data_IF_874122924903
#
_entry.id   IF_874122924903
#
_cell.length_a   1.000
_cell.length_b   1.000
_cell.length_c   1.000
_cell.angle_alpha   90.00
_cell.angle_beta   90.00
_cell.angle_gamma   90.00
#
_symmetry.space_group_name_H-M   'P 1'
#
loop_
_entity.id
_entity.type
_entity.pdbx_description
1 polymer ?
#
# COMPACT_ATOMS: atom_id res chain seq x y z
N UNK A 1 -5.59 15.11 20.32
CA UNK A 1 -6.03 13.67 20.20
C UNK A 1 -6.25 13.98 18.48
N UNK A 2 -5.80 12.67 17.49
CA UNK A 2 -6.44 13.32 16.16
C UNK A 2 -8.03 13.24 15.79
N UNK A 3 -8.85 13.07 16.81
CA UNK A 3 -10.12 13.20 15.93
C UNK A 3 -10.44 15.08 16.51
N UNK A 4 -9.81 15.91 16.45
CA UNK A 4 -9.60 17.23 16.64
C UNK A 4 -8.95 18.29 15.35
N UNK A 5 -8.24 16.95 14.72
CA UNK A 5 -6.93 17.20 13.56
C UNK A 5 -8.21 18.38 12.32
N UNK A 6 -7.79 19.36 11.46
CA UNK A 6 -8.39 19.97 10.29
C UNK A 6 -7.18 20.12 9.89
N UNK A 7 -7.13 20.11 8.41
CA UNK A 7 -6.01 20.37 7.55
C UNK A 7 -5.92 19.99 6.06
N UNK A 8 -5.37 20.45 5.09
CA UNK A 8 -5.55 20.28 3.27
C UNK A 8 -5.68 18.89 2.60
N UNK A 9 -4.34 18.14 3.56
CA UNK A 9 -4.00 16.69 3.11
C UNK A 9 -4.29 15.96 4.29
N UNK A 10 -4.55 15.14 4.62
CA UNK A 10 -3.93 13.82 5.22
C UNK A 10 -2.95 12.94 4.38
N UNK A 11 -1.42 12.06 4.78
CA UNK A 11 -0.19 11.46 3.96
C UNK A 11 -0.61 10.07 5.03
N UNK A 12 -0.94 9.34 4.58
CA UNK A 12 -0.66 7.95 5.31
C UNK A 12 0.12 7.29 4.63
N UNK A 13 1.60 6.94 5.44
CA UNK A 13 3.02 6.25 5.02
C UNK A 13 2.97 4.86 5.59
N UNK A 14 2.80 3.54 5.31
CA UNK A 14 2.83 2.41 5.63
C UNK A 14 2.57 2.28 7.29
N UNK A 15 1.54 3.03 7.38
CA UNK A 15 0.49 3.13 9.03
C UNK A 15 -0.32 2.03 9.12
N UNK A 16 -0.43 1.46 10.08
CA UNK A 16 -1.15 0.50 10.93
C UNK A 16 -2.50 0.87 11.19
N UNK A 17 -2.67 2.18 11.12
CA UNK A 17 -4.33 2.61 11.56
C UNK A 17 -5.01 3.30 10.36
N UNK A 18 -6.12 2.43 10.86
CA UNK A 18 -7.83 2.53 10.10
C UNK A 18 -8.02 4.18 10.12
N UNK A 19 -7.78 5.11 9.24
CA UNK A 19 -8.25 6.25 9.81
C UNK A 19 -9.92 6.18 9.68
N UNK A 20 -10.72 7.25 10.45
CA UNK A 20 -12.05 6.97 11.28
C UNK A 20 -12.79 7.85 9.72
N UNK A 21 -13.52 7.68 9.51
CA UNK A 21 -14.20 8.89 7.97
C UNK A 21 -14.37 10.11 9.03
N UNK A 22 -14.98 10.28 9.73
CA UNK A 22 -14.63 11.76 10.42
C UNK A 22 -13.51 12.57 10.55
N UNK A 23 -12.50 12.17 10.69
CA UNK A 23 -11.29 12.18 10.56
C UNK A 23 -10.98 12.34 8.70
N UNK A 24 -11.04 11.31 8.09
CA UNK A 24 -11.10 11.57 5.91
C UNK A 24 -11.33 12.61 5.90
N UNK A 25 -12.97 13.05 6.30
CA UNK A 25 -13.21 14.46 5.76
C UNK A 25 -13.12 15.72 6.35
N UNK A 26 -12.26 15.71 6.94
CA UNK A 26 -11.13 16.67 8.11
C UNK A 26 -10.38 17.57 6.75
N UNK A 27 -9.40 16.36 5.91
CA UNK A 27 -9.36 16.83 4.81
C UNK A 27 -9.52 17.24 4.03
N UNK A 28 -8.95 19.07 3.67
CA UNK A 28 -9.81 19.68 2.75
C UNK A 28 -9.70 19.48 1.25
N UNK A 29 -8.25 18.94 1.27
CA UNK A 29 -8.08 18.06 -0.44
C UNK A 29 -7.73 17.29 -0.65
N UNK A 30 -7.58 16.16 0.23
CA UNK A 30 -8.00 14.65 -0.06
C UNK A 30 -7.07 14.16 1.30
N UNK A 31 -7.21 12.67 1.31
CA UNK A 31 -6.47 11.60 2.41
C UNK A 31 -5.89 10.78 1.47
N UNK A 32 -4.23 10.36 1.40
CA UNK A 32 -3.84 9.87 0.59
C UNK A 32 -2.83 8.74 1.04
N UNK A 33 -3.13 7.53 1.04
CA UNK A 33 -2.26 6.54 0.90
C UNK A 33 -1.12 5.94 0.08
N UNK A 34 0.05 6.04 0.63
CA UNK A 34 1.28 5.15 0.10
C UNK A 34 1.52 3.68 0.99
N UNK A 35 0.72 2.57 -0.37
CA UNK A 35 0.86 1.28 -0.08
C UNK A 35 1.42 0.69 -0.54
N UNK A 36 2.30 0.02 0.49
CA UNK A 36 3.90 -0.67 -0.11
C UNK A 36 3.59 -2.32 -1.12
N UNK A 37 2.48 -2.14 -1.45
CA UNK A 37 2.41 -3.30 -2.55
C UNK A 37 1.48 -2.66 -4.37
N UNK A 38 1.58 -3.65 -5.13
CA UNK A 38 0.97 -3.17 -6.04
C UNK A 38 -0.30 -3.71 -5.84
N UNK A 39 -1.24 -2.71 -7.28
CA UNK A 39 -2.50 -3.08 -6.86
C UNK A 39 -3.75 -5.16 -6.62
N UNK A 40 -1.96 -5.73 -7.06
CA UNK A 40 -3.04 -6.67 -7.04
C UNK A 40 -2.76 -7.36 -5.20
N UNK A 41 -2.03 -6.47 -4.45
CA UNK A 41 -2.24 -7.12 -3.04
C UNK A 41 -2.46 -6.22 -1.99
N UNK A 42 -3.67 -6.18 -1.69
CA UNK A 42 -4.73 -4.90 -0.68
C UNK A 42 -4.38 -6.25 0.18
N UNK A 43 -4.49 -4.68 1.45
CA UNK A 43 -3.95 -5.42 3.11
C UNK A 43 -2.69 -5.90 3.08
N UNK A 44 -2.73 -6.64 4.22
CA UNK A 44 -1.51 -6.98 4.68
C UNK A 44 -0.71 -8.30 4.00
N UNK A 45 0.45 -8.87 4.34
CA UNK A 45 1.06 -10.14 3.89
C UNK A 45 1.54 -9.85 2.24
N UNK A 46 1.28 -8.50 1.57
CA UNK A 46 1.86 -9.04 0.11
C UNK A 46 2.95 -9.44 -0.86
N UNK A 47 4.55 -8.99 0.37
CA UNK A 47 5.46 -9.16 0.14
C UNK A 47 5.41 -10.91 0.26
N UNK A 48 5.15 -11.87 1.24
CA UNK A 48 5.13 -13.22 1.61
C UNK A 48 3.75 -13.97 0.25
N UNK A 49 2.97 -13.28 -0.51
CA UNK A 49 2.08 -14.12 -1.20
C UNK A 49 2.89 -13.72 -2.36
N UNK A 50 3.44 -12.38 -2.74
CA UNK A 50 4.01 -12.28 -3.86
C UNK A 50 5.74 -13.36 -4.37
N UNK A 51 6.15 -13.75 -3.32
CA UNK A 51 7.20 -14.67 -2.94
C UNK A 51 6.90 -16.31 -3.08
N UNK A 52 5.77 -16.01 -2.50
CA UNK A 52 4.90 -17.80 -2.29
C UNK A 52 4.56 -17.72 -4.03
N UNK A 53 4.35 -16.89 -4.40
CA UNK A 53 3.37 -17.17 -5.82
C UNK A 53 4.38 -17.05 -7.22
N UNK A 54 5.52 -17.00 -6.92
CA UNK A 54 6.81 -16.52 -8.11
C UNK A 54 6.44 -15.27 -8.56
N UNK A 55 5.89 -14.60 -8.02
CA UNK A 55 5.77 -13.60 -9.20
C UNK A 55 7.14 -12.74 -9.58
N UNK A 56 7.16 -12.48 -10.77
CA UNK A 56 8.13 -11.54 -11.02
C UNK A 56 8.27 -9.96 -11.03
N UNK A 57 7.13 -9.25 -10.99
CA UNK A 57 7.60 -7.81 -10.61
C UNK A 57 6.64 -7.50 -8.83
N UNK A 58 6.77 -7.13 -8.51
CA UNK A 58 6.23 -5.99 -7.30
C UNK A 58 6.26 -4.51 -7.29
N UNK A 59 5.35 -4.33 -6.71
CA UNK A 59 5.30 -2.57 -6.55
C UNK A 59 4.81 -2.26 -5.66
N UNK A 60 4.50 -0.84 -5.71
CA UNK A 60 4.50 0.47 -4.70
C UNK A 60 3.19 1.03 -5.87
N UNK A 61 2.06 1.34 -4.45
CA UNK A 61 0.50 2.42 -5.30
C UNK A 61 0.36 2.93 -4.16
N UNK A 62 0.16 4.66 -4.65
CA UNK A 62 -0.49 5.67 -4.33
C UNK A 62 -1.87 5.86 -4.27
N UNK A 63 -2.53 5.94 -3.97
CA UNK A 63 -4.08 6.10 -3.70
C UNK A 63 -4.69 6.70 -2.95
N UNK A 64 -5.60 7.51 -3.53
CA UNK A 64 -6.55 7.95 -2.45
C UNK A 64 -7.59 6.98 -1.09
N UNK A 65 -7.80 7.66 0.06
CA UNK A 65 -7.99 6.89 1.14
C UNK A 65 -9.59 6.90 0.90
N UNK A 66 -10.49 6.22 1.00
CA UNK A 66 -11.98 6.11 0.80
C UNK A 66 -12.52 5.23 1.95
N UNK A 67 -13.73 4.79 2.52
CA UNK A 67 -14.23 4.69 3.20
C UNK A 67 -13.91 2.55 3.74
N UNK A 68 -12.87 2.50 2.45
CA UNK A 68 -12.74 0.84 2.60
C UNK A 68 -11.14 0.76 2.58
N UNK A 69 -10.27 -0.27 2.36
CA UNK A 69 -9.38 -0.55 2.98
C UNK A 69 -8.45 -0.76 1.33
N UNK A 70 -7.42 -0.11 0.86
CA UNK A 70 -6.74 -0.09 -0.45
C UNK A 70 -7.45 -0.26 -1.46
N UNK A 71 -8.84 0.62 -1.54
CA UNK A 71 -10.26 0.52 -2.64
C UNK A 71 -10.04 2.31 -3.51
N UNK A 72 -9.64 3.36 -2.72
CA UNK A 72 -9.59 4.32 -3.40
C UNK A 72 -9.24 4.25 -4.75
N UNK A 73 -9.36 5.22 -5.56
CA UNK A 73 -8.69 5.51 -6.89
C UNK A 73 -7.28 6.18 -6.81
N UNK A 74 -6.77 5.53 -7.86
CA UNK A 74 -5.29 5.25 -7.80
C UNK A 74 -4.68 6.31 -8.81
N UNK A 75 -4.15 7.21 -7.95
CA UNK A 75 -2.79 8.38 -8.14
C UNK A 75 -1.96 7.69 -8.94
N UNK A 76 -1.11 6.72 -8.28
CA UNK A 76 0.34 5.85 -9.28
C UNK A 76 0.37 4.87 -8.87
N UNK A 77 1.31 4.25 -9.63
CA UNK A 77 1.58 2.43 -9.50
C UNK A 77 3.19 2.86 -9.39
N UNK A 78 4.09 2.16 -9.20
CA UNK A 78 5.61 1.88 -9.49
C UNK A 78 5.39 0.73 -9.62
N UNK A 79 6.37 0.11 -10.67
CA UNK A 79 6.34 -1.57 -10.85
C UNK A 79 7.97 -1.53 -10.77
N UNK A 80 8.66 -2.61 -10.21
CA UNK A 80 10.16 -3.22 -10.17
C UNK A 80 9.99 -4.56 -10.31
N UNK A 81 10.93 -5.24 -10.93
CA UNK A 81 11.49 -6.46 -11.15
C UNK A 81 12.04 -7.20 -9.46
N UNK A 82 10.80 -8.35 -8.75
CA UNK A 82 11.68 -9.22 -7.96
C UNK A 82 13.06 -9.62 -8.08
N UNK A 83 14.07 -9.59 -7.46
CA UNK A 83 14.91 -10.41 -8.04
C UNK A 83 15.46 -11.63 -7.34
N UNK A 84 15.60 -12.53 -8.62
CA UNK A 84 16.17 -13.79 -7.84
C UNK A 84 16.50 -14.61 -6.90
N UNK A 85 15.76 -15.01 -6.18
CA UNK A 85 16.15 -15.93 -4.65
C UNK A 85 15.84 -14.68 -3.39
N UNK A 86 15.22 -13.56 -3.80
CA UNK A 86 14.85 -12.82 -2.50
C UNK A 86 13.50 -13.45 -1.59
N UNK A 87 14.15 -13.45 -0.72
CA UNK A 87 13.16 -13.95 0.32
C UNK A 87 11.88 -12.18 0.43
N UNK A 88 10.98 -12.31 1.46
CA UNK A 88 9.92 -11.56 1.74
C UNK A 88 10.50 -10.36 2.43
N UNK A 89 11.27 -10.44 3.39
CA UNK A 89 12.31 -9.23 4.07
C UNK A 89 12.91 -8.94 3.20
N UNK A 90 13.45 -9.71 2.53
CA UNK A 90 14.78 -8.48 1.30
C UNK A 90 13.93 -7.60 -0.17
N UNK A 91 12.67 -8.19 -0.19
CA UNK A 91 11.40 -7.70 -0.97
C UNK A 91 10.88 -6.14 0.26
N UNK A 92 10.36 -6.66 0.84
CA UNK A 92 9.98 -5.68 1.94
C UNK A 92 10.76 -4.07 2.00
N UNK A 93 12.39 -4.39 2.53
CA UNK A 93 13.37 -3.69 2.49
C UNK A 93 13.49 -2.72 1.43
N UNK A 94 13.59 -3.38 -0.17
CA UNK A 94 13.38 -3.02 -1.15
C UNK A 94 12.36 -2.10 -1.76
N UNK A 95 11.36 -2.42 -1.04
CA UNK A 95 9.77 -2.09 -1.54
C UNK A 95 10.06 -0.31 -0.73
N UNK A 96 10.51 -0.42 0.14
CA UNK A 96 10.90 0.75 1.49
C UNK A 96 11.18 2.28 0.41
N UNK A 97 12.44 1.80 -0.08
CA UNK A 97 13.13 2.68 -1.19
C UNK A 97 12.03 2.96 -2.29
N UNK A 98 11.67 2.43 -2.85
CA UNK A 98 10.37 2.47 -3.61
C UNK A 98 9.23 3.24 -3.37
N UNK A 99 8.75 2.90 -2.14
CA UNK A 99 7.79 3.68 -1.10
C UNK A 99 7.94 5.23 -1.21
N UNK A 100 9.48 5.19 -0.33
CA UNK A 100 10.00 6.64 -0.13
C UNK A 100 10.00 7.53 -1.65
N UNK A 101 10.51 7.12 -2.39
CA UNK A 101 10.85 8.03 -3.61
C UNK A 101 9.11 8.30 -3.93
N UNK A 102 8.28 7.39 -4.31
CA UNK A 102 7.08 8.07 -4.56
C UNK A 102 5.91 8.86 -3.36
N UNK A 103 6.68 8.83 -2.77
CA UNK A 103 6.03 9.96 -1.46
C UNK A 103 6.81 11.11 -1.60
N UNK A 104 7.80 11.06 -2.18
CA UNK A 104 8.64 12.40 -2.25
C UNK A 104 7.77 12.95 -3.52
N UNK A 105 7.88 12.04 -4.60
CA UNK A 105 7.07 12.72 -5.70
C UNK A 105 5.74 13.00 -5.48
N UNK A 106 4.92 12.76 -5.08
CA UNK A 106 4.00 13.04 -4.28
C UNK A 106 3.39 13.97 -4.11
N UNK A 107 4.54 14.06 -2.75
CA UNK A 107 4.85 15.05 -1.84
C UNK A 107 4.98 16.59 -2.28
N UNK A 108 5.80 16.41 -3.66
CA UNK A 108 6.71 17.59 -4.05
C UNK A 108 5.37 18.07 -4.92
N UNK A 109 4.65 17.02 -5.93
CA UNK A 109 3.38 18.08 -6.44
C UNK A 109 2.82 18.99 -5.46
N UNK A 110 2.57 18.15 -4.09
CA UNK A 110 0.87 19.16 -3.27
C UNK A 110 1.57 20.25 -2.95
N UNK A 111 3.14 20.25 -2.65
CA UNK A 111 3.74 21.26 -1.91
C UNK A 111 3.77 22.39 -3.00
N UNK A 112 3.99 22.06 -4.80
CA UNK A 112 4.12 23.14 -5.57
C UNK A 112 2.93 23.25 -6.49
N UNK A 113 1.88 23.16 -5.75
CA UNK A 113 0.20 23.01 -6.15
C UNK A 113 0.02 22.52 -7.45
N UNK A 114 0.73 21.09 -7.54
CA UNK A 114 0.55 20.64 -8.94
C UNK A 114 -0.21 19.89 -9.16
N UNK A 115 -1.15 19.22 -10.52
CA UNK A 115 -1.91 18.70 -10.48
C UNK A 115 -1.78 17.27 -9.78
N UNK A 116 -2.64 16.55 -9.11
CA UNK A 116 -1.84 15.05 -9.12
C UNK A 116 -2.66 14.25 -9.84
N UNK A 117 -1.68 13.17 -10.52
CA UNK A 117 -2.40 12.21 -11.47
C UNK A 117 -3.74 11.28 -11.15
N UNK A 118 -4.10 11.28 -12.38
CA UNK A 118 -5.41 9.97 -11.74
C UNK A 118 -4.98 8.97 -12.94
N UNK A 119 -5.13 7.64 -12.29
CA UNK A 119 -4.76 6.63 -13.54
C UNK A 119 -6.02 5.72 -13.46
N UNK A 120 -6.32 5.33 -15.02
CA UNK A 120 -7.10 4.38 -14.95
C UNK A 120 -6.77 2.68 -14.73
N UNK A 121 -6.52 2.89 -13.38
CA UNK A 121 -6.23 1.16 -13.06
C UNK A 121 -6.88 1.47 -11.93
N UNK A 122 -7.53 -0.14 -11.82
CA UNK A 122 -8.37 -0.72 -10.87
C UNK A 122 -7.55 -1.63 -9.87
N UNK A 123 -8.05 -2.09 -9.04
CA UNK A 123 -7.02 -3.26 -7.87
C UNK A 123 -7.71 -4.26 -8.02
N UNK A 124 -7.31 -5.19 -8.50
CA UNK A 124 -7.10 -6.34 -9.22
C UNK A 124 -7.31 -7.71 -8.23
N UNK A 125 -7.23 -7.25 -6.94
CA UNK A 125 -7.15 -8.45 -5.82
C UNK A 125 -8.27 -8.15 -4.40
N UNK A 126 -8.47 -9.39 -3.90
CA UNK A 126 -9.35 -9.03 -2.98
C UNK A 126 -7.73 -8.82 -1.44
N UNK A 127 -9.38 -8.40 -0.71
CA UNK A 127 -8.28 -8.13 0.64
C UNK A 127 -8.01 -9.20 1.42
N UNK A 128 -6.32 -8.47 1.49
CA UNK A 128 -5.54 -9.97 2.84
C UNK A 128 -5.82 -9.60 4.01
N UNK A 129 -6.47 -9.85 5.05
CA UNK A 129 -6.28 -10.12 6.27
C UNK A 129 -5.59 -10.56 7.27
N UNK A 130 -5.48 -9.79 8.40
CA UNK A 130 -4.42 -10.54 9.41
C UNK A 130 -4.65 -12.11 9.44
N UNK A 131 -5.85 -12.09 9.93
CA UNK A 131 -6.30 -13.38 10.24
C UNK A 131 -6.28 -14.84 8.95
N UNK A 132 -5.87 -14.24 7.85
CA UNK A 132 -6.23 -14.70 6.27
C UNK A 132 -4.28 -15.05 6.27
N UNK A 133 -3.60 -14.23 6.88
CA UNK A 133 -2.45 -14.20 6.75
C UNK A 133 -1.65 -15.31 7.67
N UNK A 134 -2.38 -15.38 8.70
CA UNK A 134 -1.86 -15.79 9.90
C UNK A 134 -2.32 -17.40 9.93
N UNK A 135 -3.34 -17.85 9.21
CA UNK A 135 -3.84 -19.13 8.59
C UNK A 135 -3.07 -19.31 7.34
N UNK A 136 -2.61 -18.82 6.74
CA UNK A 136 -1.90 -18.99 5.79
C UNK A 136 -0.18 -19.27 6.15
N UNK A 137 0.18 -19.00 6.69
CA UNK A 137 1.67 -18.90 7.44
C UNK A 137 1.48 -20.09 8.23
N UNK A 138 0.64 -20.15 8.85
CA UNK A 138 0.65 -21.46 10.01
C UNK A 138 0.66 -22.61 8.73
N UNK A 139 -0.34 -23.09 8.04
CA UNK A 139 -0.48 -24.09 7.13
C UNK A 139 0.86 -24.21 6.08
N UNK A 140 1.75 -23.32 5.63
CA UNK A 140 3.09 -23.39 5.23
C UNK A 140 3.98 -23.73 5.91
N UNK A 141 3.81 -23.34 7.04
CA UNK A 141 4.72 -24.50 7.91
C UNK A 141 4.69 -25.85 8.45
N UNK A 142 3.61 -26.24 8.46
CA UNK A 142 3.00 -27.35 8.50
C UNK A 142 3.53 -27.87 7.31
N UNK A 143 3.76 -27.43 5.72
CA UNK A 143 3.90 -27.90 4.49
C UNK A 143 5.37 -28.40 4.73
N UNK A 144 6.50 -27.29 5.46
CA UNK A 144 8.27 -27.90 5.37
C UNK A 144 8.25 -28.53 6.45
N UNK A 145 7.53 -29.21 6.82
CA UNK A 145 7.88 -30.06 8.15
C UNK A 145 7.89 -31.21 8.04
N UNK A 146 7.01 -31.39 7.16
CA UNK A 146 5.96 -32.87 6.62
C UNK A 146 7.43 -33.63 4.95
#
# INVERSE_FOLDING_TARGET
>A
MVQQWEGDWILSFKSDFILAPDVITKARRGAINFHPAPVKYRGIGGYQYAIDNKDTNFGVTCHYIDSQIDHGNIIKVTEFGIISGETPESLMSRTAAYALSLFHEISARIRNAQEIPHVNIQWLGKLYTRTQLSTYLSCRKKRSTA
#
